data_IF_568796727146
#
_entry.id   IF_568796727146
#
_cell.length_a   1.000
_cell.length_b   1.000
_cell.length_c   1.000
_cell.angle_alpha   90.00
_cell.angle_beta   90.00
_cell.angle_gamma   90.00
#
_symmetry.space_group_name_H-M   'P 1'
#
loop_
_entity.id
_entity.type
_entity.pdbx_description
1 polymer ?
#
# COMPACT_ATOMS: atom_id res chain seq x y z
N UNK A 1 6.67 -3.46 3.78
CA UNK A 1 7.75 -3.58 3.15
C UNK A 1 8.06 -3.87 1.54
N UNK A 2 7.48 -5.05 0.92
CA UNK A 2 7.16 -5.37 -0.30
C UNK A 2 6.60 -4.79 -1.35
N UNK A 3 5.38 -4.28 -0.49
CA UNK A 3 4.50 -3.21 -1.63
C UNK A 3 5.34 -2.19 -2.41
N UNK A 4 6.10 -1.53 -1.34
CA UNK A 4 6.93 -0.21 -2.15
C UNK A 4 7.81 -0.45 -2.52
N UNK A 5 8.60 -1.73 -2.71
CA UNK A 5 9.55 -2.40 -3.45
C UNK A 5 9.16 -2.40 -4.66
N UNK A 6 7.51 -2.69 -5.08
CA UNK A 6 6.63 -3.14 -6.22
C UNK A 6 6.49 -1.57 -6.79
N UNK A 7 6.48 -0.92 -5.61
CA UNK A 7 6.11 0.56 -6.36
C UNK A 7 7.42 1.03 -7.07
N UNK A 8 8.25 1.34 -6.45
CA UNK A 8 9.96 1.66 -6.94
C UNK A 8 10.28 0.74 -8.38
N UNK A 9 9.71 -0.93 -8.10
CA UNK A 9 9.86 -1.12 -9.74
C UNK A 9 9.22 -0.91 -10.84
N UNK A 10 7.85 -0.24 -10.31
CA UNK A 10 7.20 0.38 -11.56
C UNK A 10 7.72 1.45 -11.97
N UNK A 11 8.17 2.29 -10.99
CA UNK A 11 8.74 3.67 -11.53
C UNK A 11 10.11 3.22 -12.16
N UNK A 12 11.00 2.25 -11.68
CA UNK A 12 11.55 1.96 -12.99
C UNK A 12 11.52 1.35 -14.57
N UNK A 13 10.34 0.59 -14.18
CA UNK A 13 9.67 0.58 -15.50
C UNK A 13 9.38 1.87 -16.52
N UNK A 14 9.13 3.15 -15.82
CA UNK A 14 8.78 4.61 -16.34
C UNK A 14 6.81 4.42 -16.11
N UNK A 15 6.62 3.19 -15.23
CA UNK A 15 5.17 3.51 -14.67
C UNK A 15 4.92 4.39 -13.86
N UNK A 16 5.50 5.81 -13.41
CA UNK A 16 5.85 6.67 -12.26
C UNK A 16 4.02 6.94 -11.74
N UNK A 17 3.19 6.95 -12.80
CA UNK A 17 1.98 7.43 -12.47
C UNK A 17 1.19 6.08 -11.29
N UNK A 18 1.33 4.83 -12.01
CA UNK A 18 1.16 3.06 -11.23
C UNK A 18 1.80 3.41 -10.11
N UNK A 19 3.34 3.92 -10.07
CA UNK A 19 4.18 3.52 -8.36
C UNK A 19 3.48 4.74 -7.60
N UNK A 20 3.13 5.86 -7.91
CA UNK A 20 2.57 6.86 -7.29
C UNK A 20 1.32 6.78 -6.88
N UNK A 21 0.21 5.89 -7.29
CA UNK A 21 -0.88 5.52 -7.44
C UNK A 21 -0.54 4.18 -5.52
N UNK A 22 0.38 3.88 -6.05
CA UNK A 22 0.76 2.57 -4.96
C UNK A 22 1.04 3.11 -3.63
N UNK A 23 1.87 4.04 -4.04
CA UNK A 23 2.84 4.69 -2.86
C UNK A 23 1.82 5.75 -2.00
N UNK A 24 1.17 6.40 -2.48
CA UNK A 24 -0.05 7.00 -2.00
C UNK A 24 -1.13 5.85 -1.22
N UNK A 25 -1.38 5.18 -1.80
CA UNK A 25 -2.25 4.18 -0.98
C UNK A 25 -1.62 3.20 0.43
N UNK A 26 -0.49 2.90 0.42
CA UNK A 26 0.48 2.91 1.21
C UNK A 26 0.12 3.61 2.46
N UNK A 27 0.77 5.38 2.06
CA UNK A 27 0.72 6.04 2.85
C UNK A 27 -0.40 6.80 3.74
N UNK A 28 -1.68 6.42 2.88
CA UNK A 28 -3.25 6.62 3.48
C UNK A 28 -3.67 5.77 4.39
N UNK A 29 -3.57 4.33 4.17
CA UNK A 29 -3.80 3.20 4.59
C UNK A 29 -2.58 3.61 6.31
N UNK A 30 -1.69 3.81 6.40
CA UNK A 30 -0.55 4.20 7.81
C UNK A 30 -0.81 4.77 7.93
N UNK A 31 -1.32 5.96 7.42
CA UNK A 31 -2.25 7.35 8.31
C UNK A 31 -3.43 7.34 8.62
N UNK A 32 -4.51 6.64 8.28
CA UNK A 32 -5.61 6.17 8.81
C UNK A 32 -5.27 4.87 10.30
N UNK A 33 -4.59 4.30 10.19
CA UNK A 33 -4.14 2.96 10.91
C UNK A 33 -5.37 2.21 11.17
N UNK A 34 -6.28 2.03 10.58
CA UNK A 34 -7.38 1.15 10.92
C UNK A 34 -7.01 -0.12 10.39
N UNK A 35 -5.81 -0.42 9.35
CA UNK A 35 -5.97 -1.74 8.87
C UNK A 35 -4.04 -1.81 8.74
N UNK A 36 -3.56 -2.38 10.00
CA UNK A 36 -2.35 -2.67 9.64
C UNK A 36 -1.97 -4.01 10.81
N UNK A 37 -0.83 -4.51 10.61
CA UNK A 37 0.06 -5.68 10.29
C UNK A 37 0.49 -5.77 12.22
N UNK A 38 0.96 -6.90 12.89
CA UNK A 38 0.90 -6.91 13.91
C UNK A 38 2.60 -5.78 14.94
N UNK A 39 3.50 -6.31 13.61
CA UNK A 39 4.97 -5.40 13.31
C UNK A 39 4.99 -3.84 13.58
N UNK A 40 3.92 -3.10 13.19
CA UNK A 40 3.25 -2.13 13.22
C UNK A 40 2.02 -1.58 14.55
N UNK A 41 1.55 -2.46 15.12
CA UNK A 41 0.74 -2.15 16.66
C UNK A 41 -0.55 -2.61 16.67
N UNK A 42 -1.16 -3.54 15.20
CA UNK A 42 -2.12 -3.63 15.40
C UNK A 42 -1.96 -5.21 15.04
N UNK A 43 -3.40 -5.80 14.30
CA UNK A 43 -4.06 -7.42 14.45
C UNK A 43 -4.42 -7.72 13.18
N UNK A 44 -3.66 -6.81 11.95
CA UNK A 44 -4.66 -7.12 10.56
C UNK A 44 -3.57 -8.17 10.39
N UNK A 45 -4.04 -9.23 9.67
CA UNK A 45 -3.53 -10.25 8.86
C UNK A 45 -2.71 -9.67 7.57
N UNK A 46 -1.86 -9.99 6.95
CA UNK A 46 -1.02 -9.68 5.39
C UNK A 46 -2.30 -9.65 4.58
N UNK A 47 -2.95 -10.42 4.39
CA UNK A 47 -4.39 -10.76 3.39
C UNK A 47 -4.96 -9.18 3.66
N UNK A 48 -5.38 -8.96 4.88
CA UNK A 48 -6.25 -7.99 5.31
C UNK A 48 -5.52 -6.50 4.88
N UNK A 49 -4.50 -6.20 5.04
CA UNK A 49 -3.47 -4.90 3.89
C UNK A 49 -3.69 -5.56 2.44
N UNK A 50 -3.43 -6.55 2.24
CA UNK A 50 -3.78 -6.15 0.74
C UNK A 50 -4.80 -6.14 0.32
N UNK A 51 -6.17 -6.46 0.62
CA UNK A 51 -7.43 -6.17 0.51
C UNK A 51 -7.57 -4.69 0.66
N UNK A 52 -7.14 -4.11 1.77
CA UNK A 52 -7.64 -2.77 2.05
C UNK A 52 -6.50 -2.06 0.95
N UNK A 53 -5.30 -2.14 0.35
CA UNK A 53 -4.58 -1.83 -0.73
C UNK A 53 -5.31 -1.90 -1.81
N UNK A 54 -6.06 -2.75 -2.45
CA UNK A 54 -6.67 -2.87 -3.35
C UNK A 54 -7.80 -1.79 -3.48
N UNK A 55 -8.63 -1.87 -2.27
CA UNK A 55 -9.72 -0.83 -2.72
C UNK A 55 -9.32 0.87 -2.59
N UNK A 56 -7.98 1.04 -1.71
CA UNK A 56 -7.61 2.24 -1.80
C UNK A 56 -7.09 2.53 -2.95
N UNK A 57 -6.38 1.73 -3.55
CA UNK A 57 -6.34 2.05 -5.39
C UNK A 57 -7.12 2.00 -5.86
N UNK A 58 -8.27 1.04 -5.86
CA UNK A 58 -9.52 1.71 -7.29
C UNK A 58 -9.63 3.01 -6.67
N UNK A 59 -10.07 3.55 -5.38
CA UNK A 59 -10.42 4.69 -4.81
C UNK A 59 -10.22 6.10 -5.84
N UNK A 60 -8.36 6.35 -5.93
CA UNK A 60 -8.44 7.35 -6.98
C UNK A 60 -8.12 7.00 -8.74
#
# INVERSE_FOLDING_TARGET
>A
ATILAGAMMLENFGLEKSAAKVEQAVAQILKEGKVRTYDLGGDSTTSQVGDAMVEKVKSF
#
